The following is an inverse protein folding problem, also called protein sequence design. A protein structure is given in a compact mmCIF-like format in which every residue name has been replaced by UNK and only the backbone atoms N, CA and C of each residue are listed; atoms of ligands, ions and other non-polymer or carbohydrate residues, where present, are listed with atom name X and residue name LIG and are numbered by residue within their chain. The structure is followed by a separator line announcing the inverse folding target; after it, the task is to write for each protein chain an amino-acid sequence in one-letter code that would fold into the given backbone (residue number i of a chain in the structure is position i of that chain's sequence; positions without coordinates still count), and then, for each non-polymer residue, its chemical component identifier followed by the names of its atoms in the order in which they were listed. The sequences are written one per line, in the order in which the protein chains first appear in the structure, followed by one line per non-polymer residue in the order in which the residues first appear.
data_IF_653307954886
#
_entry.id   IF_653307954886
#
_cell.length_a   1.000
_cell.length_b   1.000
_cell.length_c   1.000
_cell.angle_alpha   90.00
_cell.angle_beta   90.00
_cell.angle_gamma   90.00
#
_symmetry.space_group_name_H-M   'P 1'
#
loop_
_entity.id
_entity.type
_entity.pdbx_description
1 polymer ?
#
# COMPACT_ATOMS: atom_id res chain seq x y z
N UNK A 1 33.86 39.34 -22.48
CA UNK A 1 33.31 38.78 -21.06
C UNK A 1 31.79 38.98 -21.21
N UNK A 2 30.90 38.92 -22.46
CA UNK A 2 29.64 38.95 -22.54
C UNK A 2 29.61 37.39 -23.06
N UNK A 3 30.75 36.75 -23.89
CA UNK A 3 30.08 35.27 -24.10
C UNK A 3 29.85 34.32 -23.44
N UNK A 4 30.32 34.25 -21.97
CA UNK A 4 30.55 33.28 -21.23
C UNK A 4 28.83 33.24 -20.06
N UNK A 5 28.55 34.33 -20.16
CA UNK A 5 27.28 34.71 -19.27
C UNK A 5 26.28 34.05 -19.82
N UNK A 6 26.11 34.25 -21.66
CA UNK A 6 25.11 33.94 -22.47
C UNK A 6 24.96 32.47 -22.73
N UNK A 7 26.46 31.85 -22.61
CA UNK A 7 26.51 30.21 -22.49
C UNK A 7 25.90 29.38 -21.03
N UNK A 8 26.50 29.79 -19.81
CA UNK A 8 25.69 29.62 -18.68
C UNK A 8 23.49 29.66 -18.71
N UNK A 9 23.36 30.73 -19.46
CA UNK A 9 21.81 30.82 -19.41
C UNK A 9 21.22 29.36 -19.94
N UNK A 10 21.91 29.41 -21.11
CA UNK A 10 21.86 28.58 -22.22
C UNK A 10 21.60 26.56 -21.92
N UNK A 11 22.21 26.35 -21.06
CA UNK A 11 22.67 25.27 -20.12
C UNK A 11 21.94 24.88 -19.22
N UNK A 12 21.88 26.21 -18.42
CA UNK A 12 20.77 26.22 -17.24
C UNK A 12 19.15 25.74 -18.06
N UNK A 13 18.58 25.98 -18.59
CA UNK A 13 17.73 25.69 -19.91
C UNK A 13 17.31 24.43 -20.12
N UNK A 14 18.37 23.46 -20.69
CA UNK A 14 18.37 22.55 -21.09
C UNK A 14 18.22 21.66 -19.77
N UNK A 15 18.21 22.16 -18.75
CA UNK A 15 18.77 20.99 -17.40
C UNK A 15 17.23 21.01 -16.69
N UNK A 16 16.10 22.09 -17.27
CA UNK A 16 14.55 22.41 -16.82
C UNK A 16 13.88 21.84 -17.75
N UNK A 17 14.13 21.86 -18.77
CA UNK A 17 13.47 21.32 -20.23
C UNK A 17 12.99 19.98 -19.53
N UNK A 18 13.09 18.88 -18.91
CA UNK A 18 12.47 17.54 -18.28
C UNK A 18 11.79 17.78 -17.44
N UNK A 19 11.27 18.59 -16.49
CA UNK A 19 10.41 18.85 -15.69
C UNK A 19 9.60 19.17 -15.83
N UNK A 20 9.06 19.95 -16.85
CA UNK A 20 7.80 20.11 -17.54
C UNK A 20 7.19 19.38 -18.07
N UNK A 21 7.45 17.91 -18.40
CA UNK A 21 6.58 17.02 -18.83
C UNK A 21 6.58 16.11 -18.08
N UNK A 22 7.56 15.93 -16.87
CA UNK A 22 7.03 15.92 -15.75
C UNK A 22 5.84 15.55 -14.91
N UNK A 23 6.19 17.44 -14.62
CA UNK A 23 5.05 17.78 -13.87
C UNK A 23 3.76 17.72 -14.76
N UNK A 24 3.42 17.66 -16.01
CA UNK A 24 2.23 17.63 -16.62
C UNK A 24 1.53 16.40 -16.85
N UNK A 25 2.21 15.79 -16.86
CA UNK A 25 1.98 14.18 -16.81
C UNK A 25 1.76 13.69 -15.17
N UNK A 26 2.29 14.83 -14.30
CA UNK A 26 1.53 14.04 -13.01
C UNK A 26 0.54 14.78 -12.29
N UNK A 27 0.55 16.26 -12.71
CA UNK A 27 -0.29 17.35 -12.75
C UNK A 27 -2.01 16.69 -13.57
N UNK A 28 -1.93 15.98 -14.76
CA UNK A 28 -3.13 15.37 -15.51
C UNK A 28 -3.46 14.40 -14.37
N UNK A 29 -2.63 13.83 -14.24
CA UNK A 29 -3.15 12.15 -13.22
C UNK A 29 -3.88 12.73 -12.26
N UNK A 30 -3.73 13.33 -11.61
CA UNK A 30 -4.37 14.50 -10.42
C UNK A 30 -5.47 15.07 -10.54
N UNK A 31 -5.70 15.57 -11.19
CA UNK A 31 -6.84 16.30 -12.06
C UNK A 31 -8.43 15.47 -12.65
N UNK A 32 -7.80 13.67 -12.76
CA UNK A 32 -8.98 12.75 -13.28
C UNK A 32 -10.13 12.00 -12.30
N UNK A 33 -11.10 12.69 -11.74
CA UNK A 33 -11.82 11.76 -10.53
C UNK A 33 -12.06 10.93 -10.91
N UNK A 34 -11.99 10.22 -12.00
CA UNK A 34 -11.91 8.75 -11.85
C UNK A 34 -10.95 7.62 -11.17
N UNK A 35 -9.35 8.43 -11.01
CA UNK A 35 -8.11 8.21 -10.44
C UNK A 35 -8.60 7.94 -8.92
N UNK A 36 -9.38 8.28 -8.55
CA UNK A 36 -9.33 8.76 -6.94
C UNK A 36 -10.61 7.87 -7.01
N UNK A 37 -11.82 7.80 -7.74
CA UNK A 37 -13.00 7.25 -7.74
C UNK A 37 -12.87 5.62 -7.31
N UNK A 38 -12.14 5.25 -8.15
CA UNK A 38 -12.02 3.68 -7.86
C UNK A 38 -10.96 3.32 -6.86
N UNK A 39 -10.11 3.79 -6.50
CA UNK A 39 -9.89 3.49 -5.26
C UNK A 39 -9.73 3.90 -3.93
N UNK A 40 -10.67 4.84 -4.15
CA UNK A 40 -11.71 5.23 -3.00
C UNK A 40 -12.57 4.21 -2.45
N UNK A 41 -13.87 4.18 -3.63
CA UNK A 41 -14.22 2.99 -3.63
C UNK A 41 -14.09 1.49 -2.72
N UNK A 42 -12.87 0.88 -3.37
CA UNK A 42 -12.30 -0.13 -3.23
C UNK A 42 -11.64 -0.10 -1.47
N UNK A 43 -10.97 1.25 -1.20
CA UNK A 43 -11.08 1.40 0.85
C UNK A 43 -12.27 1.17 1.05
N UNK A 44 -13.67 1.79 0.49
CA UNK A 44 -14.54 1.58 1.48
C UNK A 44 -15.49 0.49 1.72
N UNK A 45 -15.38 -0.22 0.40
CA UNK A 45 -15.22 -1.44 0.78
C UNK A 45 -14.50 -2.71 1.44
N UNK A 46 -13.22 -2.21 1.51
CA UNK A 46 -12.27 -2.98 2.21
C UNK A 46 -12.48 -2.56 4.06
N UNK A 47 -13.02 -1.04 3.95
CA UNK A 47 -13.27 -0.26 5.10
C UNK A 47 -14.36 -0.92 5.88
N UNK A 48 -15.36 -0.98 5.18
CA UNK A 48 -16.87 -1.38 5.64
C UNK A 48 -16.55 -3.08 6.58
N UNK A 49 -15.74 -3.56 5.64
CA UNK A 49 -15.46 -4.93 5.88
C UNK A 49 -15.33 -5.07 7.34
N UNK A 50 -14.05 -4.20 7.34
CA UNK A 50 -13.28 -4.31 8.28
C UNK A 50 -13.81 -3.42 9.68
N UNK A 51 -14.20 -2.58 9.67
CA UNK A 51 -15.57 -2.62 10.61
C UNK A 51 -16.74 -3.35 11.19
N UNK A 52 -16.97 -3.85 10.43
CA UNK A 52 -18.21 -5.05 10.93
C UNK A 52 -17.51 -6.13 11.23
N UNK A 53 -16.30 -6.44 10.70
CA UNK A 53 -16.04 -8.05 11.26
C UNK A 53 -14.60 -7.67 12.43
N UNK A 54 -14.21 -6.56 13.09
CA UNK A 54 -13.31 -6.38 13.91
C UNK A 54 -13.92 -5.59 15.13
N UNK A 55 -13.32 -5.88 16.24
CA UNK A 55 -13.05 -4.95 17.16
C UNK A 55 -12.13 -3.77 17.37
N UNK A 56 -12.62 -2.70 18.13
CA UNK A 56 -11.63 -1.53 17.77
C UNK A 56 -10.37 -1.53 18.34
N UNK A 57 -10.02 -2.84 19.16
CA UNK A 57 -8.79 -3.05 19.95
C UNK A 57 -8.06 -4.57 18.84
N UNK A 58 -8.97 -5.15 17.88
CA UNK A 58 -8.26 -6.42 17.32
C UNK A 58 -7.01 -5.89 15.84
N UNK A 59 -6.03 -5.94 15.77
CA UNK A 59 -5.15 -5.33 14.86
C UNK A 59 -5.48 -6.33 13.72
N UNK A 60 -5.08 -5.17 12.33
CA UNK A 60 -5.46 -5.74 11.10
C UNK A 60 -3.92 -5.58 10.52
N UNK A 61 -3.51 -6.20 9.74
CA UNK A 61 -2.35 -6.32 8.72
C UNK A 61 -3.15 -5.82 6.59
N UNK A 62 -2.13 -4.92 6.79
CA UNK A 62 -2.55 -4.53 5.22
C UNK A 62 -1.58 -4.65 4.03
N UNK A 63 -1.55 -5.50 3.44
CA UNK A 63 -0.30 -5.96 2.77
C UNK A 63 -0.88 -4.49 0.96
N UNK A 64 -0.27 -4.13 1.31
CA UNK A 64 -0.70 -2.75 -0.11
C UNK A 64 -0.37 -1.62 -0.09
N UNK A 65 -0.28 -0.98 -0.66
CA UNK A 65 0.93 0.70 -0.57
C UNK A 65 -0.64 1.87 -0.62
N UNK A 66 -1.90 1.27 -0.04
CA UNK A 66 -2.79 1.79 0.42
C UNK A 66 -2.60 1.79 1.98
N UNK A 67 -2.06 2.95 2.47
CA UNK A 67 -1.82 3.36 4.01
C UNK A 67 -3.44 3.45 4.99
N UNK A 68 -4.18 4.14 3.42
CA UNK A 68 -5.68 5.15 3.98
C UNK A 68 -6.72 3.59 4.96
N UNK A 69 -6.42 2.48 4.35
CA UNK A 69 -7.37 1.73 5.06
C UNK A 69 -7.57 1.52 6.88
N UNK A 70 -5.88 2.31 7.85
CA UNK A 70 -5.68 2.04 8.66
C UNK A 70 -6.35 3.43 9.52
N UNK A 71 -6.38 4.59 8.79
CA UNK A 71 -6.91 5.94 9.03
C UNK A 71 -8.11 5.82 8.95
N UNK A 72 -9.24 4.76 8.36
CA UNK A 72 -10.17 5.15 8.01
C UNK A 72 -10.73 4.18 9.10
N UNK A 73 -10.60 2.43 9.29
CA UNK A 73 -10.57 2.12 9.95
C UNK A 73 -10.45 2.11 11.79
N UNK A 74 -9.31 2.89 12.17
CA UNK A 74 -8.87 3.35 13.34
C UNK A 74 -8.15 1.89 14.19
N UNK A 75 -8.08 0.55 13.42
CA UNK A 75 -7.66 -0.34 13.93
C UNK A 75 -6.63 -0.28 13.74
N UNK A 76 -5.70 -0.60 15.19
CA UNK A 76 -4.29 -0.91 15.36
C UNK A 76 -3.57 -1.97 14.34
N UNK A 77 -2.32 -1.32 13.59
CA UNK A 77 -1.80 -2.66 12.74
C UNK A 77 -1.05 -3.21 13.39
N UNK A 78 -0.83 -4.74 12.44
CA UNK A 78 -0.33 -5.44 13.66
C UNK A 78 1.20 -5.30 13.35
N UNK A 79 1.70 -4.53 12.53
CA UNK A 79 3.14 -4.17 12.27
C UNK A 79 3.89 -3.32 12.39
N UNK A 80 4.69 -1.95 12.93
CA UNK A 80 4.99 -0.69 12.14
C UNK A 80 4.76 -0.54 11.13
N UNK A 81 5.01 -1.46 10.17
CA UNK A 81 5.25 -0.88 8.20
C UNK A 81 3.68 -0.90 7.80
N UNK A 82 2.89 0.05 7.52
CA UNK A 82 1.86 0.16 7.12
C UNK A 82 1.56 0.64 6.08
N UNK A 83 3.10 0.14 5.53
CA UNK A 83 2.87 0.27 3.49
C UNK A 83 3.35 -1.19 2.89
N UNK A 84 3.13 -1.76 1.82
CA UNK A 84 3.92 -2.74 1.34
C UNK A 84 5.53 -2.42 0.69
N UNK A 85 5.78 -1.68 -0.17
CA UNK A 85 6.82 -1.00 -0.67
C UNK A 85 7.55 -0.33 0.66
N UNK A 86 7.47 -0.63 2.02
CA UNK A 86 8.59 -0.22 2.53
C UNK A 86 9.29 -1.62 3.37
N UNK A 87 8.64 -2.74 3.10
CA UNK A 87 9.12 -4.28 3.49
C UNK A 87 9.50 -4.73 2.67
N UNK A 88 9.08 -4.76 1.40
CA UNK A 88 9.10 -5.84 0.10
C UNK A 88 10.51 -5.51 -0.81
N UNK A 89 11.21 -6.89 -0.67
CA UNK A 89 12.48 -7.07 -1.32
C UNK A 89 13.79 -6.77 -0.66
N UNK A 90 13.47 -6.50 0.87
CA UNK A 90 14.11 -6.70 2.14
C UNK A 90 14.15 -7.43 3.00
N UNK A 91 14.86 -8.19 2.91
CA UNK A 91 15.12 -10.36 3.96
C UNK A 91 14.81 -9.86 5.60
N UNK A 92 15.32 -8.53 5.71
CA UNK A 92 15.43 -8.41 7.06
C UNK A 92 13.69 -8.09 7.55
N UNK A 93 13.33 -6.76 6.91
CA UNK A 93 11.71 -6.46 7.29
C UNK A 93 10.99 -7.71 6.83
N UNK A 94 10.73 -8.36 5.71
CA UNK A 94 10.18 -9.78 5.80
C UNK A 94 10.08 -10.61 6.82
N UNK A 95 11.47 -10.85 7.40
CA UNK A 95 11.98 -11.47 8.19
C UNK A 95 10.68 -10.92 10.24
N UNK A 96 10.98 -9.29 10.20
CA UNK A 96 10.62 -8.66 11.38
C UNK A 96 8.87 -8.75 11.15
N UNK A 97 8.46 -8.58 9.94
CA UNK A 97 6.82 -8.30 10.01
C UNK A 97 6.47 -10.45 9.54
N UNK A 98 7.25 -10.72 9.48
CA UNK A 98 6.56 -12.31 9.59
C UNK A 98 6.50 -12.74 11.06
N UNK A 99 8.00 -12.68 12.16
CA UNK A 99 7.80 -12.31 13.53
C UNK A 99 6.80 -12.01 13.97
N UNK A 100 6.41 -11.01 13.94
CA UNK A 100 5.25 -10.13 14.22
C UNK A 100 3.99 -10.61 14.19
N UNK A 101 3.75 -11.16 12.70
CA UNK A 101 2.76 -11.86 12.78
C UNK A 101 2.07 -12.69 13.05
N UNK A 102 2.97 -13.91 13.63
CA UNK A 102 3.48 -14.77 14.17
C UNK A 102 3.32 -14.93 15.41
N UNK A 103 3.80 -13.96 16.22
CA UNK A 103 3.59 -13.93 17.69
C UNK A 103 2.36 -13.34 17.86
N UNK A 104 1.61 -12.10 17.23
CA UNK A 104 0.51 -11.49 17.31
C UNK A 104 0.01 -11.39 16.14
N UNK A 105 -0.91 -12.93 15.76
CA UNK A 105 -1.82 -12.96 14.65
C UNK A 105 -2.95 -11.93 14.86
N UNK A 106 -2.97 -11.02 13.27
CA UNK A 106 -3.87 -10.06 13.28
C UNK A 106 -5.38 -10.66 13.02
N UNK A 107 -6.65 -9.85 13.61
CA UNK A 107 -7.90 -10.50 13.05
C UNK A 107 -7.97 -10.65 11.06
N UNK A 108 -7.71 -9.75 10.72
CA UNK A 108 -7.74 -9.42 9.50
C UNK A 108 -6.54 -9.28 8.36
N UNK A 109 -6.18 -10.19 7.40
CA UNK A 109 -5.52 -9.85 6.55
C UNK A 109 -6.07 -9.52 5.30
N UNK A 110 -5.90 -7.89 4.77
CA UNK A 110 -5.87 -7.49 3.72
C UNK A 110 -4.82 -7.79 2.45
N UNK A 111 -4.97 -8.23 1.50
CA UNK A 111 -3.71 -8.43 0.17
C UNK A 111 -4.15 -7.63 -0.73
N UNK A 112 -3.55 -6.57 -1.49
CA UNK A 112 -3.75 -5.92 -2.66
C UNK A 112 -3.32 -6.74 -3.49
N UNK A 113 -4.28 -6.32 -4.92
CA UNK A 113 -4.19 -7.70 -6.87
C UNK A 113 -4.19 -6.52 -7.84
N UNK A 114 -3.34 -6.71 -8.45
CA UNK A 114 -2.41 -7.86 -8.91
C UNK A 114 -1.15 -8.09 -7.44
N UNK A 115 -0.93 -8.43 -6.89
CA UNK A 115 0.83 -8.81 -6.36
C UNK A 115 1.89 -7.86 -6.73
N UNK A 116 2.01 -6.84 -6.49
CA UNK A 116 2.90 -5.79 -7.28
C UNK A 116 3.93 -6.46 -6.06
N UNK A 117 3.81 -6.87 -5.17
CA UNK A 117 5.10 -6.76 -4.71
C UNK A 117 5.12 -8.33 -3.80
N UNK A 118 5.82 -9.36 -4.00
CA UNK A 118 6.05 -11.46 -3.68
C UNK A 118 6.26 -10.98 -1.92
N UNK A 119 5.68 -11.12 -1.23
CA UNK A 119 6.27 -11.61 0.07
C UNK A 119 5.76 -13.43 -0.08
N UNK A 120 6.31 -14.38 -0.10
CA UNK A 120 6.52 -15.75 0.11
C UNK A 120 5.98 -16.45 1.53
N UNK A 121 6.53 -16.05 2.27
CA UNK A 121 6.19 -16.38 3.71
C UNK A 121 4.96 -15.98 3.95
N UNK A 122 4.37 -14.88 3.63
CA UNK A 122 3.33 -14.09 4.01
C UNK A 122 2.09 -14.78 3.10
N UNK A 123 2.27 -15.32 2.40
CA UNK A 123 0.88 -15.86 1.35
C UNK A 123 0.82 -17.33 1.77
N UNK A 124 2.37 -17.94 2.28
CA UNK A 124 2.20 -19.55 3.35
C UNK A 124 1.36 -19.15 4.39
N UNK A 125 1.52 -17.93 5.06
CA UNK A 125 1.30 -17.86 6.80
C UNK A 125 -0.19 -17.55 6.38
N UNK A 126 -0.90 -17.05 5.69
CA UNK A 126 -2.35 -16.50 5.40
C UNK A 126 -2.92 -18.04 4.36
N UNK A 127 -2.40 -18.85 3.89
CA UNK A 127 -2.86 -20.12 3.46
C UNK A 127 -3.50 -21.13 4.62
N UNK A 128 -1.84 -21.25 5.73
CA UNK A 128 -2.22 -22.25 6.86
C UNK A 128 -3.10 -21.51 7.51
N UNK A 129 -3.21 -20.16 8.15
CA UNK A 129 -3.99 -19.61 9.07
C UNK A 129 -5.39 -18.94 9.28
N UNK A 130 -5.70 -18.56 7.95
CA UNK A 130 -6.81 -17.77 7.64
C UNK A 130 -7.51 -18.61 6.71
N UNK A 131 -8.97 -18.20 6.39
CA UNK A 131 -10.03 -17.99 5.40
C UNK A 131 -10.39 -17.36 4.58
N UNK A 132 -10.04 -17.42 2.95
CA UNK A 132 -10.21 -16.48 2.25
C UNK A 132 -11.95 -15.73 2.34
N UNK A 133 -12.66 -14.81 3.11
CA UNK A 133 -13.58 -14.18 2.70
C UNK A 133 -13.96 -13.38 2.40
N UNK A 134 -13.13 -12.75 1.49
CA UNK A 134 -14.01 -12.12 0.39
C UNK A 134 -12.68 -11.69 -0.89
N UNK A 135 -13.05 -11.88 -2.16
CA UNK A 135 -12.47 -12.10 -3.28
C UNK A 135 -12.78 -10.78 -3.86
N UNK A 136 -12.07 -9.77 -4.74
CA UNK A 136 -12.32 -9.03 -5.72
C UNK A 136 -11.53 -8.90 -6.63
N UNK A 137 -11.34 -8.10 -8.04
CA UNK A 137 -10.69 -7.82 -8.86
C UNK A 137 -9.20 -7.21 -8.04
N UNK A 138 -9.53 -6.80 -7.14
CA UNK A 138 -8.55 -5.79 -6.29
C UNK A 138 -7.74 -5.78 -5.25
N UNK A 139 -8.67 -6.32 -4.47
CA UNK A 139 -7.97 -7.13 -2.88
C UNK A 139 -8.42 -8.99 -2.65
N UNK A 140 -7.82 -9.36 -2.13
CA UNK A 140 -8.51 -10.50 -0.87
C UNK A 140 -8.31 -10.22 0.50
N UNK A 141 -8.99 -10.69 1.23
CA UNK A 141 -9.80 -10.23 2.68
C UNK A 141 -9.31 -11.96 3.52
N UNK A 142 -8.82 -12.11 4.26
CA UNK A 142 -8.73 -13.12 5.07
C UNK A 142 -8.78 -12.91 6.31
N UNK A 143 -9.68 -13.99 6.90
CA UNK A 143 -9.98 -13.69 8.54
C UNK A 143 -9.07 -15.10 9.05
N UNK A 144 -8.89 -14.65 10.58
CA UNK A 144 -7.98 -15.83 10.97
C UNK A 144 -8.78 -17.00 11.15
N UNK A 145 -8.84 -17.87 11.11
CA UNK A 145 -9.30 -19.65 11.45
C UNK A 145 -9.85 -19.18 12.61
N UNK A 146 -11.12 -19.63 13.12
CA UNK A 146 -11.16 -19.97 14.59
C UNK A 146 -10.72 -20.98 15.12
N UNK A 147 -10.31 -21.07 16.24
CA UNK A 147 -9.61 -22.26 16.98
C UNK A 147 -11.38 -23.74 17.57
#
# INVERSE_FOLDING_TARGET
MLGAVIFFCIVQFKLHGGTLYYTYSYYSQFHNPAFFDQRVTVTDEVTDYILKNTRENEPIFVWSDNSLIYAKTKRPAATKYVSAYHVAGNADREEEVMDTLQKNSPRVIVITKPIDHTFKSLLLFVEMRYNLAVTTDQFDIYELKSD
#
